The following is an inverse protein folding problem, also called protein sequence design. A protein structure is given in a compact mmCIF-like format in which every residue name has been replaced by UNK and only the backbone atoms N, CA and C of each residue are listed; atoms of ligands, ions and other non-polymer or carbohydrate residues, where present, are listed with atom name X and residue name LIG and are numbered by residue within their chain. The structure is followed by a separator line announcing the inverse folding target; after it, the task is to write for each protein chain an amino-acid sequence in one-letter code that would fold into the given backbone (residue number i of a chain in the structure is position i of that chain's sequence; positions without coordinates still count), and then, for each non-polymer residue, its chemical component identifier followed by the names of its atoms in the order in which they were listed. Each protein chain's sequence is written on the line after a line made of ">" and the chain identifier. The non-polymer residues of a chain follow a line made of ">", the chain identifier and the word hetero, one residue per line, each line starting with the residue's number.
data_IF_175352781284
#
_entry.id   IF_175352781284
#
_cell.length_a   1.000
_cell.length_b   1.000
_cell.length_c   1.000
_cell.angle_alpha   90.00
_cell.angle_beta   90.00
_cell.angle_gamma   90.00
#
_symmetry.space_group_name_H-M   'P 1'
#
loop_
_entity.id
_entity.type
_entity.pdbx_description
1 polymer ?
2 polymer ?
3 non-polymer ?
4 non-polymer ?
5 non-polymer ?
6 non-polymer ?
7 non-polymer ?
8 non-polymer ?
#
# COMPACT_ATOMS: atom_id res chain seq x y z
N UNK A 3 -11.95 -14.17 -7.90
CA UNK A 3 -13.00 -13.55 -8.69
C UNK A 3 -13.68 -12.41 -7.91
N UNK A 4 -13.18 -12.16 -6.70
CA UNK A 4 -13.74 -11.12 -5.85
C UNK A 4 -13.03 -9.80 -6.06
N UNK A 5 -13.80 -8.72 -6.12
CA UNK A 5 -13.22 -7.39 -6.34
C UNK A 5 -13.79 -6.44 -5.30
N UNK A 6 -13.04 -5.41 -4.95
CA UNK A 6 -13.50 -4.42 -4.00
C UNK A 6 -13.21 -3.03 -4.53
N UNK A 7 -13.92 -2.06 -3.98
CA UNK A 7 -13.58 -0.65 -4.16
C UNK A 7 -13.69 0.04 -2.82
N UNK A 8 -12.66 0.82 -2.49
CA UNK A 8 -12.57 1.48 -1.21
C UNK A 8 -12.32 2.96 -1.39
N UNK A 9 -12.86 3.74 -0.47
CA UNK A 9 -12.45 5.12 -0.25
C UNK A 9 -11.87 5.17 1.15
N UNK A 10 -10.61 5.56 1.26
CA UNK A 10 -9.94 5.68 2.53
C UNK A 10 -9.72 7.17 2.81
N UNK A 11 -9.89 7.54 4.07
CA UNK A 11 -9.70 8.89 4.55
C UNK A 11 -8.86 8.83 5.82
N UNK A 12 -7.91 9.76 5.93
CA UNK A 12 -6.99 9.84 7.05
C UNK A 12 -7.03 11.28 7.56
N UNK A 13 -7.43 11.45 8.82
CA UNK A 13 -7.56 12.76 9.44
C UNK A 13 -6.59 12.85 10.62
N UNK A 14 -5.76 13.90 10.62
CA UNK A 14 -4.87 14.21 11.73
C UNK A 14 -5.38 15.48 12.39
N UNK A 15 -5.87 15.37 13.62
CA UNK A 15 -6.31 16.51 14.42
C UNK A 15 -5.16 16.89 15.35
N UNK A 16 -4.54 18.04 15.06
CA UNK A 16 -3.32 18.46 15.75
C UNK A 16 -3.63 19.35 16.94
N UNK A 17 -4.52 20.33 16.77
CA UNK A 17 -5.02 21.13 17.88
C UNK A 17 -6.45 21.55 17.55
N UNK A 18 -7.03 22.38 18.42
CA UNK A 18 -8.44 22.75 18.25
C UNK A 18 -8.68 23.65 17.05
N UNK A 19 -7.63 24.04 16.32
CA UNK A 19 -7.79 24.79 15.07
C UNK A 19 -7.33 23.99 13.86
N UNK A 20 -6.15 23.36 13.93
CA UNK A 20 -5.56 22.67 12.79
C UNK A 20 -6.05 21.23 12.70
N UNK A 21 -6.35 20.80 11.49
CA UNK A 21 -6.66 19.40 11.21
C UNK A 21 -6.49 19.16 9.71
N UNK A 22 -5.72 18.14 9.34
CA UNK A 22 -5.39 17.87 7.95
C UNK A 22 -5.99 16.54 7.53
N UNK A 23 -6.56 16.51 6.33
CA UNK A 23 -7.24 15.32 5.82
C UNK A 23 -6.67 14.88 4.49
N UNK A 24 -6.63 13.56 4.29
CA UNK A 24 -6.23 12.95 3.04
C UNK A 24 -7.26 11.90 2.64
N UNK A 25 -7.43 11.72 1.35
CA UNK A 25 -8.38 10.74 0.85
C UNK A 25 -7.93 10.14 -0.46
N UNK A 26 -8.31 8.88 -0.68
CA UNK A 26 -8.02 8.24 -1.95
C UNK A 26 -9.04 7.13 -2.21
N UNK A 27 -9.20 6.81 -3.49
CA UNK A 27 -10.05 5.71 -3.93
C UNK A 27 -9.20 4.59 -4.52
N UNK A 28 -9.60 3.35 -4.27
CA UNK A 28 -8.78 2.19 -4.58
C UNK A 28 -9.65 1.08 -5.14
N UNK A 29 -9.38 0.68 -6.38
CA UNK A 29 -9.97 -0.52 -6.96
C UNK A 29 -9.01 -1.67 -6.69
N UNK A 30 -9.42 -2.59 -5.82
CA UNK A 30 -8.49 -3.55 -5.23
C UNK A 30 -7.30 -2.80 -4.67
N UNK A 31 -6.11 -3.07 -5.21
CA UNK A 31 -4.89 -2.44 -4.73
C UNK A 31 -4.39 -1.33 -5.64
N UNK A 32 -5.07 -1.07 -6.75
CA UNK A 32 -4.67 0.02 -7.64
C UNK A 32 -5.40 1.29 -7.21
N UNK A 33 -4.63 2.32 -6.87
CA UNK A 33 -5.24 3.61 -6.60
C UNK A 33 -5.83 4.17 -7.90
N UNK A 34 -7.10 4.52 -7.84
CA UNK A 34 -7.81 5.11 -8.97
C UNK A 34 -8.15 6.57 -8.75
N UNK A 35 -8.21 7.02 -7.50
CA UNK A 35 -8.62 8.38 -7.21
C UNK A 35 -7.76 8.95 -6.10
N UNK A 36 -7.41 10.22 -6.25
CA UNK A 36 -6.87 11.03 -5.17
C UNK A 36 -7.89 12.09 -4.77
N UNK A 37 -7.49 12.91 -3.82
CA UNK A 37 -8.36 13.98 -3.35
C UNK A 37 -7.53 15.25 -3.14
N UNK A 38 -7.85 16.28 -3.90
CA UNK A 38 -7.19 17.57 -3.74
C UNK A 38 -7.89 18.32 -2.61
N UNK A 39 -7.16 18.54 -1.51
CA UNK A 39 -7.73 19.12 -0.30
C UNK A 39 -7.91 20.63 -0.41
N UNK A 40 -7.11 21.29 -1.24
CA UNK A 40 -7.27 22.74 -1.42
C UNK A 40 -8.57 23.05 -2.14
N UNK A 41 -8.74 22.48 -3.34
CA UNK A 41 -9.99 22.66 -4.07
C UNK A 41 -11.10 21.77 -3.54
N UNK A 42 -10.75 20.70 -2.83
CA UNK A 42 -11.75 19.75 -2.37
C UNK A 42 -12.40 19.05 -3.53
N UNK A 43 -11.59 18.36 -4.34
CA UNK A 43 -12.10 17.71 -5.54
C UNK A 43 -11.53 16.31 -5.67
N UNK A 44 -12.20 15.49 -6.47
CA UNK A 44 -11.70 14.17 -6.81
C UNK A 44 -10.65 14.31 -7.89
N UNK A 45 -9.58 13.53 -7.77
CA UNK A 45 -8.51 13.48 -8.76
C UNK A 45 -8.60 12.14 -9.45
N UNK A 46 -8.80 12.16 -10.77
CA UNK A 46 -8.99 10.94 -11.55
C UNK A 46 -7.65 10.50 -12.09
N UNK A 47 -7.08 9.46 -11.48
CA UNK A 47 -5.74 8.98 -11.77
C UNK A 47 -5.63 8.27 -13.11
N UNK A 48 -6.75 7.99 -13.79
CA UNK A 48 -6.73 7.26 -15.04
C UNK A 48 -7.80 7.85 -15.96
N UNK A 49 -7.63 7.63 -17.27
CA UNK A 49 -8.61 8.10 -18.24
C UNK A 49 -9.99 7.52 -17.94
N UNK A 50 -10.03 6.26 -17.53
CA UNK A 50 -11.26 5.55 -17.21
C UNK A 50 -11.71 5.76 -15.77
N UNK A 51 -11.05 6.64 -15.02
CA UNK A 51 -11.34 6.75 -13.59
C UNK A 51 -12.72 7.30 -13.30
N UNK A 52 -13.38 7.93 -14.28
CA UNK A 52 -14.72 8.43 -14.04
C UNK A 52 -15.76 7.31 -14.01
N UNK A 53 -15.41 6.12 -14.51
CA UNK A 53 -16.22 4.92 -14.34
C UNK A 53 -17.66 5.02 -14.80
N UNK A 54 -17.90 5.63 -15.97
CA UNK A 54 -19.24 5.73 -16.54
C UNK A 54 -20.22 6.42 -15.58
N UNK A 55 -19.74 7.45 -14.89
CA UNK A 55 -20.58 8.36 -14.11
C UNK A 55 -20.53 9.73 -14.76
N UNK A 56 -21.66 10.45 -14.73
CA UNK A 56 -21.72 11.74 -15.40
C UNK A 56 -20.94 12.79 -14.61
N UNK A 57 -20.49 13.82 -15.33
CA UNK A 57 -19.79 14.93 -14.68
C UNK A 57 -20.66 15.57 -13.62
N UNK A 58 -21.97 15.64 -13.86
CA UNK A 58 -22.88 16.16 -12.85
C UNK A 58 -22.87 15.28 -11.61
N UNK A 59 -22.95 13.95 -11.80
CA UNK A 59 -22.91 13.03 -10.67
C UNK A 59 -21.62 13.17 -9.88
N UNK A 60 -20.49 13.32 -10.57
CA UNK A 60 -19.21 13.38 -9.88
C UNK A 60 -19.01 14.71 -9.17
N UNK A 61 -19.44 15.82 -9.78
CA UNK A 61 -19.38 17.10 -9.07
C UNK A 61 -20.31 17.10 -7.86
N UNK A 62 -21.44 16.39 -7.94
CA UNK A 62 -22.31 16.27 -6.78
C UNK A 62 -21.67 15.41 -5.70
N UNK A 63 -20.97 14.35 -6.10
CA UNK A 63 -20.20 13.56 -5.14
C UNK A 63 -19.16 14.43 -4.44
N UNK A 64 -18.48 15.29 -5.19
CA UNK A 64 -17.53 16.23 -4.59
C UNK A 64 -18.23 17.16 -3.61
N UNK A 65 -19.42 17.66 -3.98
CA UNK A 65 -20.19 18.50 -3.06
C UNK A 65 -20.45 17.77 -1.75
N UNK A 66 -20.92 16.53 -1.83
CA UNK A 66 -21.24 15.77 -0.63
C UNK A 66 -19.99 15.49 0.18
N UNK A 67 -18.89 15.15 -0.46
CA UNK A 67 -17.64 14.94 0.25
C UNK A 67 -17.20 16.20 0.97
N UNK A 68 -17.34 17.36 0.33
CA UNK A 68 -16.93 18.61 0.97
C UNK A 68 -17.78 18.89 2.19
N UNK A 69 -19.10 18.71 2.07
CA UNK A 69 -19.96 18.94 3.22
C UNK A 69 -19.67 17.96 4.35
N UNK A 70 -19.41 16.70 4.00
CA UNK A 70 -19.12 15.68 5.00
C UNK A 70 -17.81 15.98 5.71
N UNK A 71 -16.78 16.39 4.97
CA UNK A 71 -15.53 16.84 5.57
C UNK A 71 -15.78 17.98 6.55
N UNK A 72 -16.52 19.01 6.10
CA UNK A 72 -16.79 20.17 6.95
C UNK A 72 -17.47 19.75 8.25
N UNK A 73 -18.57 19.01 8.16
CA UNK A 73 -19.31 18.66 9.35
C UNK A 73 -18.54 17.72 10.26
N UNK A 74 -17.84 16.75 9.67
CA UNK A 74 -17.07 15.78 10.46
C UNK A 74 -15.99 16.50 11.27
N UNK A 75 -15.19 17.35 10.60
CA UNK A 75 -14.21 18.15 11.32
C UNK A 75 -14.85 19.02 12.37
N UNK A 76 -15.96 19.69 12.03
CA UNK A 76 -16.59 20.62 12.96
C UNK A 76 -17.00 19.90 14.24
N UNK A 77 -17.69 18.78 14.12
CA UNK A 77 -18.20 18.09 15.30
C UNK A 77 -17.06 17.47 16.12
N UNK A 78 -16.07 16.87 15.45
CA UNK A 78 -14.97 16.28 16.18
C UNK A 78 -14.20 17.35 16.94
N UNK A 79 -13.90 18.47 16.28
CA UNK A 79 -13.16 19.55 16.94
C UNK A 79 -13.98 20.14 18.08
N UNK A 80 -15.30 20.24 17.91
CA UNK A 80 -16.15 20.70 18.99
C UNK A 80 -15.99 19.82 20.22
N UNK A 81 -16.01 18.50 20.03
CA UNK A 81 -15.87 17.61 21.18
C UNK A 81 -14.47 17.64 21.76
N UNK A 82 -13.45 17.80 20.91
CA UNK A 82 -12.07 17.64 21.36
C UNK A 82 -11.51 18.89 22.03
N UNK A 83 -11.91 20.09 21.59
CA UNK A 83 -11.45 21.30 22.26
C UNK A 83 -11.81 21.33 23.74
N UNK A 84 -12.64 20.39 24.20
CA UNK A 84 -12.92 20.21 25.62
C UNK A 84 -12.01 19.19 26.28
N UNK A 85 -11.12 18.55 25.52
CA UNK A 85 -10.18 17.55 26.04
C UNK A 85 -8.78 17.75 25.46
N UNK A 86 -8.52 18.94 24.92
CA UNK A 86 -7.23 19.39 24.38
C UNK A 86 -5.98 18.59 24.74
N UNK A 87 -5.93 17.98 25.93
CA UNK A 87 -4.81 17.08 26.23
C UNK A 87 -4.84 15.85 25.33
N UNK A 88 -5.97 15.59 24.69
CA UNK A 88 -6.07 14.39 23.82
C UNK A 88 -5.37 14.66 22.49
N UNK A 89 -5.19 15.93 22.11
CA UNK A 89 -4.45 16.23 20.90
C UNK A 89 -2.99 15.80 21.04
N UNK A 90 -2.37 15.35 19.96
CA UNK A 90 -2.95 15.13 18.63
C UNK A 90 -3.64 13.78 18.54
N UNK A 91 -4.51 13.53 17.56
CA UNK A 91 -5.04 12.19 17.38
C UNK A 91 -5.42 11.98 15.92
N UNK A 92 -5.53 10.71 15.54
CA UNK A 92 -5.78 10.32 14.16
C UNK A 92 -7.08 9.53 14.06
N UNK A 93 -7.85 9.84 13.02
CA UNK A 93 -9.06 9.11 12.68
C UNK A 93 -8.89 8.56 11.28
N UNK A 94 -9.17 7.28 11.10
CA UNK A 94 -9.11 6.64 9.80
C UNK A 94 -10.47 6.07 9.43
N UNK A 95 -10.87 6.28 8.18
CA UNK A 95 -12.15 5.78 7.68
C UNK A 95 -11.88 4.95 6.42
N UNK A 96 -12.43 3.75 6.38
CA UNK A 96 -12.37 2.89 5.20
C UNK A 96 -13.80 2.53 4.83
N UNK A 97 -14.31 3.15 3.77
CA UNK A 97 -15.63 2.84 3.27
C UNK A 97 -15.51 2.13 1.93
N UNK A 98 -16.57 1.46 1.53
CA UNK A 98 -16.59 0.91 0.19
C UNK A 98 -17.42 -0.36 0.15
N UNK A 99 -17.11 -1.20 -0.83
CA UNK A 99 -17.95 -2.36 -1.11
C UNK A 99 -17.12 -3.45 -1.79
N UNK A 100 -17.48 -4.69 -1.50
CA UNK A 100 -16.87 -5.86 -2.13
C UNK A 100 -17.92 -6.58 -2.97
N UNK A 101 -17.62 -6.74 -4.25
CA UNK A 101 -18.39 -7.59 -5.15
C UNK A 101 -17.87 -9.02 -5.03
N UNK A 102 -18.73 -9.91 -4.53
CA UNK A 102 -18.48 -11.32 -4.35
C UNK A 102 -18.88 -12.11 -5.59
N UNK A 103 -18.21 -13.24 -5.79
CA UNK A 103 -18.53 -14.18 -6.85
C UNK A 103 -20.03 -14.44 -6.90
N UNK A 104 -20.58 -14.38 -8.11
CA UNK A 104 -22.01 -14.36 -8.30
C UNK A 104 -22.61 -12.97 -8.36
N UNK A 105 -21.84 -11.95 -8.01
CA UNK A 105 -22.32 -10.59 -8.05
C UNK A 105 -22.94 -10.09 -6.76
N UNK A 106 -22.49 -10.57 -5.61
CA UNK A 106 -23.13 -10.22 -4.35
C UNK A 106 -22.41 -9.03 -3.73
N UNK A 107 -23.08 -7.91 -3.50
CA UNK A 107 -22.38 -6.77 -2.87
C UNK A 107 -22.44 -6.83 -1.36
N UNK A 108 -21.29 -6.64 -0.72
CA UNK A 108 -21.21 -6.44 0.72
C UNK A 108 -20.53 -5.11 0.95
N UNK A 109 -21.30 -4.13 1.42
CA UNK A 109 -20.71 -2.85 1.77
C UNK A 109 -20.10 -2.86 3.16
N UNK A 110 -19.20 -1.92 3.39
CA UNK A 110 -18.63 -1.80 4.72
C UNK A 110 -18.11 -0.38 4.93
N UNK A 111 -18.14 0.01 6.20
CA UNK A 111 -17.72 1.34 6.66
C UNK A 111 -17.06 1.10 8.01
N UNK A 112 -15.76 1.36 8.10
CA UNK A 112 -15.01 1.08 9.32
C UNK A 112 -14.19 2.30 9.72
N UNK A 113 -14.19 2.60 11.01
CA UNK A 113 -13.50 3.77 11.55
C UNK A 113 -12.57 3.32 12.66
N UNK A 114 -11.33 3.80 12.62
CA UNK A 114 -10.34 3.57 13.65
C UNK A 114 -9.94 4.89 14.29
N UNK A 115 -9.72 4.84 15.61
CA UNK A 115 -9.22 5.96 16.38
C UNK A 115 -7.80 5.63 16.83
N UNK A 116 -6.84 6.45 16.39
CA UNK A 116 -5.44 6.25 16.74
C UNK A 116 -4.96 4.85 16.40
N UNK A 117 -5.31 4.40 15.18
CA UNK A 117 -4.88 3.10 14.70
C UNK A 117 -5.53 1.91 15.36
N UNK A 118 -6.51 2.12 16.24
CA UNK A 118 -7.26 1.04 16.87
C UNK A 118 -8.70 1.07 16.38
N UNK A 119 -9.25 -0.11 16.12
CA UNK A 119 -10.64 -0.22 15.71
C UNK A 119 -11.54 0.53 16.67
N UNK A 120 -12.29 1.49 16.14
CA UNK A 120 -13.27 2.24 16.92
C UNK A 120 -14.68 1.71 16.70
N UNK A 121 -15.15 1.70 15.45
CA UNK A 121 -16.49 1.19 15.20
C UNK A 121 -16.63 0.81 13.73
N UNK A 122 -17.73 0.13 13.43
CA UNK A 122 -18.04 -0.27 12.06
C UNK A 122 -19.54 -0.10 11.84
N UNK A 123 -19.95 -0.20 10.60
CA UNK A 123 -21.35 -0.11 10.22
C UNK A 123 -21.77 -1.46 9.68
N UNK A 124 -22.41 -2.27 10.52
CA UNK A 124 -22.82 -3.61 10.14
C UNK A 124 -24.30 -3.60 9.79
N UNK A 125 -24.64 -4.17 8.63
CA UNK A 125 -26.00 -4.17 8.11
C UNK A 125 -26.56 -2.75 8.05
N UNK A 126 -27.30 -2.34 9.08
CA UNK A 126 -27.87 -1.00 9.13
C UNK A 126 -27.68 -0.33 10.48
N UNK A 127 -26.70 -0.77 11.26
CA UNK A 127 -26.51 -0.24 12.59
C UNK A 127 -25.02 -0.03 12.85
N UNK A 128 -24.71 1.05 13.55
CA UNK A 128 -23.36 1.27 14.05
C UNK A 128 -23.06 0.30 15.17
N UNK A 129 -21.90 -0.34 15.10
CA UNK A 129 -21.46 -1.33 16.08
C UNK A 129 -20.11 -0.87 16.61
N UNK A 130 -19.99 -0.59 17.91
CA UNK A 130 -18.68 -0.25 18.46
C UNK A 130 -17.74 -1.44 18.44
N UNK A 131 -16.46 -1.15 18.40
CA UNK A 131 -15.47 -2.21 18.49
C UNK A 131 -15.41 -2.74 19.92
N UNK A 132 -15.35 -4.06 20.11
CA UNK A 132 -15.05 -4.59 21.44
C UNK A 132 -13.65 -4.15 21.87
N UNK A 133 -13.56 -3.62 23.08
CA UNK A 133 -12.36 -2.90 23.46
C UNK A 133 -12.43 -1.49 22.91
N UNK A 134 -11.74 -0.54 23.54
CA UNK A 134 -11.88 0.88 23.21
C UNK A 134 -13.35 1.28 23.33
N UNK A 135 -13.88 1.11 24.54
CA UNK A 135 -15.32 1.14 24.73
C UNK A 135 -15.96 2.51 24.87
N UNK A 136 -15.59 3.25 25.92
CA UNK A 136 -16.29 4.47 26.29
C UNK A 136 -16.44 5.42 25.10
N UNK A 137 -15.32 5.71 24.42
CA UNK A 137 -15.39 6.62 23.28
C UNK A 137 -16.15 5.99 22.12
N UNK A 138 -15.94 4.69 21.87
CA UNK A 138 -16.69 4.00 20.83
C UNK A 138 -18.17 4.11 21.14
N UNK A 139 -18.61 3.51 22.25
CA UNK A 139 -20.00 3.57 22.69
C UNK A 139 -20.60 4.96 22.56
N UNK A 140 -19.85 5.99 22.97
CA UNK A 140 -20.34 7.35 22.85
C UNK A 140 -20.61 7.72 21.41
N UNK A 141 -19.58 7.65 20.56
CA UNK A 141 -19.70 8.03 19.16
C UNK A 141 -20.81 7.23 18.48
N UNK A 142 -20.89 5.93 18.79
CA UNK A 142 -21.90 5.07 18.20
C UNK A 142 -23.30 5.50 18.63
N UNK A 143 -23.45 5.92 19.89
CA UNK A 143 -24.72 6.45 20.37
C UNK A 143 -25.09 7.74 19.63
N UNK A 144 -24.13 8.66 19.50
CA UNK A 144 -24.39 9.90 18.78
C UNK A 144 -24.80 9.63 17.34
N UNK A 145 -24.08 8.72 16.67
CA UNK A 145 -24.37 8.41 15.27
C UNK A 145 -25.73 7.74 15.12
N UNK A 146 -26.12 6.91 16.08
CA UNK A 146 -27.37 6.17 15.99
C UNK A 146 -28.56 6.96 16.54
N UNK A 147 -28.41 8.26 16.80
CA UNK A 147 -29.51 9.03 17.37
C UNK A 147 -29.57 10.46 16.84
N UNK A 148 -28.49 11.23 17.00
CA UNK A 148 -28.54 12.62 16.54
C UNK A 148 -28.40 12.72 15.04
N UNK A 149 -27.42 12.04 14.46
CA UNK A 149 -27.07 12.23 13.06
C UNK A 149 -28.00 11.38 12.20
N UNK A 150 -29.13 12.00 11.83
CA UNK A 150 -30.18 11.41 10.99
C UNK A 150 -29.66 10.89 9.67
N UNK A 151 -29.75 11.72 8.62
CA UNK A 151 -29.47 11.32 7.27
C UNK A 151 -28.06 10.81 7.04
N UNK A 152 -27.16 11.04 7.99
CA UNK A 152 -25.80 10.50 7.87
C UNK A 152 -25.86 8.97 7.70
N UNK A 153 -26.67 8.31 8.51
CA UNK A 153 -26.72 6.85 8.48
C UNK A 153 -27.31 6.32 7.18
N UNK A 154 -28.44 6.90 6.76
CA UNK A 154 -29.06 6.46 5.50
C UNK A 154 -28.15 6.73 4.32
N UNK A 155 -27.48 7.88 4.32
CA UNK A 155 -26.55 8.20 3.24
C UNK A 155 -25.41 7.20 3.19
N UNK A 156 -24.85 6.85 4.34
CA UNK A 156 -23.79 5.85 4.40
C UNK A 156 -24.27 4.52 3.81
N UNK A 157 -25.46 4.09 4.23
CA UNK A 157 -25.98 2.81 3.76
C UNK A 157 -26.15 2.81 2.25
N UNK A 158 -26.77 3.86 1.71
CA UNK A 158 -27.01 3.91 0.27
C UNK A 158 -25.71 4.04 -0.51
N UNK A 159 -24.71 4.73 0.06
CA UNK A 159 -23.43 4.86 -0.62
C UNK A 159 -22.72 3.52 -0.73
N UNK A 160 -22.57 2.82 0.40
CA UNK A 160 -21.80 1.59 0.36
C UNK A 160 -22.58 0.42 -0.21
N UNK A 161 -23.91 0.50 -0.25
CA UNK A 161 -24.71 -0.62 -0.72
C UNK A 161 -25.22 -0.46 -2.15
N UNK A 162 -25.35 0.77 -2.65
CA UNK A 162 -25.90 0.97 -4.00
C UNK A 162 -24.97 1.78 -4.88
N UNK A 163 -24.58 2.96 -4.43
CA UNK A 163 -23.71 3.80 -5.24
C UNK A 163 -22.35 3.15 -5.43
N UNK A 164 -21.80 2.57 -4.36
CA UNK A 164 -20.47 1.96 -4.47
C UNK A 164 -20.44 0.80 -5.45
N UNK A 165 -21.34 -0.19 -5.40
CA UNK A 165 -21.23 -1.30 -6.37
C UNK A 165 -21.52 -0.87 -7.80
N UNK A 166 -22.48 0.04 -8.00
CA UNK A 166 -22.75 0.54 -9.34
C UNK A 166 -21.52 1.25 -9.90
N UNK A 167 -20.93 2.14 -9.10
CA UNK A 167 -19.71 2.82 -9.51
C UNK A 167 -18.58 1.83 -9.74
N UNK A 168 -18.51 0.78 -8.93
CA UNK A 168 -17.44 -0.20 -9.07
C UNK A 168 -17.55 -0.93 -10.39
N UNK A 169 -18.75 -1.40 -10.73
CA UNK A 169 -18.93 -2.10 -12.00
C UNK A 169 -18.73 -1.17 -13.18
N UNK A 170 -19.14 0.10 -13.06
CA UNK A 170 -18.83 1.08 -14.09
C UNK A 170 -17.33 1.28 -14.25
N UNK A 171 -16.59 1.23 -13.14
CA UNK A 171 -15.15 1.38 -13.19
C UNK A 171 -14.48 0.19 -13.86
N UNK A 172 -14.91 -1.02 -13.50
CA UNK A 172 -14.37 -2.22 -14.15
C UNK A 172 -14.70 -2.23 -15.64
N UNK A 173 -15.91 -1.78 -16.01
CA UNK A 173 -16.27 -1.71 -17.42
C UNK A 173 -15.43 -0.68 -18.15
N UNK A 174 -15.19 0.48 -17.54
CA UNK A 174 -14.45 1.53 -18.20
C UNK A 174 -12.96 1.21 -18.29
N UNK A 175 -12.40 0.58 -17.25
CA UNK A 175 -10.99 0.28 -17.24
C UNK A 175 -10.67 -1.18 -17.52
N UNK A 176 -11.46 -1.81 -18.40
CA UNK A 176 -11.31 -3.24 -18.65
C UNK A 176 -9.91 -3.56 -19.17
N UNK A 177 -9.30 -2.66 -19.95
CA UNK A 177 -8.01 -2.97 -20.55
C UNK A 177 -6.87 -2.84 -19.54
N UNK A 178 -7.01 -1.96 -18.55
CA UNK A 178 -5.98 -1.85 -17.53
C UNK A 178 -6.16 -2.87 -16.42
N UNK A 179 -7.39 -3.11 -15.96
CA UNK A 179 -7.59 -3.99 -14.81
C UNK A 179 -7.25 -5.43 -15.17
N UNK A 180 -7.48 -5.84 -16.41
CA UNK A 180 -7.23 -7.22 -16.85
C UNK A 180 -5.92 -7.36 -17.61
N UNK A 181 -5.03 -6.40 -17.50
CA UNK A 181 -3.77 -6.48 -18.20
C UNK A 181 -2.88 -7.57 -17.60
N UNK A 182 -1.93 -8.04 -18.41
CA UNK A 182 -0.94 -9.02 -17.98
C UNK A 182 0.43 -8.50 -18.36
N UNK A 183 1.31 -8.36 -17.36
CA UNK A 183 2.64 -7.80 -17.56
C UNK A 183 3.68 -8.85 -17.19
N UNK A 184 4.47 -9.25 -18.18
CA UNK A 184 5.47 -10.32 -17.95
C UNK A 184 6.57 -9.78 -17.05
N UNK A 185 6.98 -10.54 -16.02
CA UNK A 185 8.04 -10.11 -15.12
C UNK A 185 9.42 -10.32 -15.70
N UNK A 186 10.35 -9.55 -15.16
CA UNK A 186 11.78 -9.68 -15.39
C UNK A 186 12.40 -10.37 -14.17
N UNK A 187 13.27 -11.33 -14.42
CA UNK A 187 13.84 -12.10 -13.32
C UNK A 187 15.35 -12.16 -13.46
N UNK A 188 16.04 -12.01 -12.33
CA UNK A 188 17.50 -12.10 -12.34
C UNK A 188 17.98 -12.74 -11.05
N UNK A 189 19.26 -13.11 -11.06
CA UNK A 189 19.88 -13.81 -9.94
C UNK A 189 20.98 -12.96 -9.35
N UNK A 190 21.28 -13.19 -8.07
CA UNK A 190 22.37 -12.48 -7.42
C UNK A 190 22.87 -13.31 -6.25
N UNK A 191 24.00 -12.88 -5.70
CA UNK A 191 24.62 -13.52 -4.55
C UNK A 191 24.51 -12.58 -3.36
N UNK A 192 23.62 -12.91 -2.42
CA UNK A 192 23.44 -12.11 -1.24
C UNK A 192 24.56 -12.29 -0.23
N UNK A 193 24.35 -11.81 1.00
CA UNK A 193 25.43 -11.87 1.99
C UNK A 193 25.68 -13.31 2.44
N UNK A 194 26.96 -13.65 2.56
CA UNK A 194 27.39 -14.99 2.96
C UNK A 194 26.80 -15.34 4.33
N UNK A 195 25.90 -16.32 4.39
CA UNK A 195 25.32 -16.71 5.70
C UNK A 195 26.30 -17.53 6.52
N UNK A 196 27.59 -17.38 6.23
CA UNK A 196 28.62 -18.15 6.87
C UNK A 196 29.69 -18.56 5.88
N UNK A 197 30.87 -18.91 6.37
CA UNK A 197 31.93 -19.37 5.48
C UNK A 197 31.57 -20.72 4.87
N UNK A 198 31.85 -20.87 3.58
CA UNK A 198 31.42 -22.06 2.85
C UNK A 198 29.97 -21.96 2.44
N UNK A 199 29.13 -21.45 3.33
CA UNK A 199 27.74 -21.17 3.01
C UNK A 199 27.65 -20.14 1.88
N UNK A 200 26.46 -20.06 1.28
CA UNK A 200 26.30 -19.25 0.08
C UNK A 200 24.83 -18.88 -0.08
N UNK A 201 24.56 -17.59 -0.25
CA UNK A 201 23.20 -17.05 -0.29
C UNK A 201 22.83 -16.74 -1.74
N UNK A 202 21.99 -17.60 -2.32
CA UNK A 202 21.45 -17.38 -3.66
C UNK A 202 20.17 -16.57 -3.57
N UNK A 203 20.07 -15.51 -4.37
CA UNK A 203 18.93 -14.60 -4.35
C UNK A 203 18.31 -14.58 -5.75
N UNK A 204 16.98 -14.64 -5.81
CA UNK A 204 16.25 -14.61 -7.07
C UNK A 204 15.25 -13.47 -7.01
N UNK A 205 15.43 -12.48 -7.88
CA UNK A 205 14.55 -11.33 -7.99
C UNK A 205 13.58 -11.52 -9.14
N UNK A 206 12.32 -11.14 -8.90
CA UNK A 206 11.26 -11.16 -9.91
C UNK A 206 10.53 -9.83 -9.79
N UNK A 207 10.72 -8.95 -10.77
CA UNK A 207 10.21 -7.59 -10.70
C UNK A 207 9.41 -7.24 -11.96
N UNK A 208 8.44 -6.36 -11.80
CA UNK A 208 7.72 -5.82 -12.92
C UNK A 208 6.48 -6.57 -13.36
N UNK A 209 5.89 -7.39 -12.49
CA UNK A 209 4.76 -8.22 -12.88
C UNK A 209 3.45 -7.69 -12.31
N UNK A 210 2.42 -7.71 -13.15
CA UNK A 210 1.01 -7.67 -12.78
C UNK A 210 0.31 -8.75 -13.57
N UNK A 211 -0.70 -9.43 -12.98
CA UNK A 211 -1.29 -9.28 -11.63
C UNK A 211 -0.35 -9.67 -10.50
N UNK A 212 -0.76 -9.36 -9.27
CA UNK A 212 0.12 -9.62 -8.12
C UNK A 212 0.39 -11.10 -7.86
N UNK A 213 -0.55 -12.03 -8.02
CA UNK A 213 -0.23 -13.44 -7.73
C UNK A 213 0.94 -13.94 -8.56
N UNK A 214 1.89 -14.60 -7.89
CA UNK A 214 3.12 -15.07 -8.50
C UNK A 214 3.63 -16.25 -7.69
N UNK A 215 4.31 -17.18 -8.36
CA UNK A 215 4.97 -18.29 -7.68
C UNK A 215 6.46 -18.23 -7.97
N UNK A 216 7.27 -18.13 -6.92
CA UNK A 216 8.72 -18.10 -7.05
C UNK A 216 9.30 -19.14 -6.11
N UNK A 217 10.21 -19.96 -6.62
CA UNK A 217 10.72 -21.07 -5.83
C UNK A 217 12.11 -21.47 -6.32
N UNK A 218 13.02 -21.70 -5.38
CA UNK A 218 14.28 -22.34 -5.72
C UNK A 218 14.07 -23.85 -5.74
N UNK A 219 14.56 -24.49 -6.79
CA UNK A 219 14.41 -25.93 -6.96
C UNK A 219 15.66 -26.51 -7.60
N UNK A 220 15.85 -27.81 -7.39
CA UNK A 220 16.77 -28.62 -8.18
C UNK A 220 15.92 -29.65 -8.91
N UNK A 221 15.72 -29.46 -10.20
CA UNK A 221 14.79 -30.28 -10.95
C UNK A 221 13.37 -30.03 -10.50
N UNK A 222 12.70 -31.05 -9.98
CA UNK A 222 11.35 -30.91 -9.47
C UNK A 222 11.29 -30.73 -7.95
N UNK A 223 12.31 -31.19 -7.22
CA UNK A 223 12.35 -30.99 -5.78
C UNK A 223 12.42 -29.50 -5.46
N UNK A 224 11.32 -28.92 -5.01
CA UNK A 224 11.36 -27.57 -4.47
C UNK A 224 12.13 -27.60 -3.16
N UNK A 225 13.14 -26.74 -3.05
CA UNK A 225 13.89 -26.65 -1.81
C UNK A 225 13.00 -26.06 -0.73
N UNK A 226 12.76 -26.83 0.33
CA UNK A 226 11.92 -26.30 1.41
C UNK A 226 12.58 -25.12 2.11
N UNK A 227 13.86 -24.92 1.90
CA UNK A 227 14.59 -23.84 2.52
C UNK A 227 14.47 -22.49 1.87
N UNK A 228 13.75 -22.34 0.76
CA UNK A 228 13.60 -21.02 0.17
C UNK A 228 12.87 -20.10 1.14
N UNK A 229 13.42 -18.91 1.34
CA UNK A 229 12.76 -17.85 2.08
C UNK A 229 12.21 -16.86 1.07
N UNK A 230 10.88 -16.81 0.98
CA UNK A 230 10.21 -15.87 0.10
C UNK A 230 9.98 -14.56 0.85
N UNK A 231 10.28 -13.45 0.18
CA UNK A 231 10.02 -12.14 0.75
C UNK A 231 8.57 -11.73 0.56
N UNK A 232 8.29 -10.49 0.95
CA UNK A 232 6.98 -9.92 0.68
C UNK A 232 6.89 -9.46 -0.77
N UNK A 233 5.68 -9.42 -1.29
CA UNK A 233 5.43 -8.79 -2.57
C UNK A 233 5.40 -7.28 -2.35
N UNK A 234 6.39 -6.59 -2.91
CA UNK A 234 6.58 -5.16 -2.73
C UNK A 234 6.15 -4.40 -3.97
N UNK A 235 5.71 -3.16 -3.83
CA UNK A 235 5.22 -2.43 -5.01
C UNK A 235 6.33 -1.73 -5.76
N UNK A 236 6.27 -1.80 -7.08
CA UNK A 236 6.94 -0.85 -7.94
C UNK A 236 5.97 0.27 -8.28
N UNK A 237 6.52 1.39 -8.72
CA UNK A 237 5.66 2.40 -9.30
C UNK A 237 5.04 1.89 -10.60
N UNK A 238 3.91 2.50 -10.97
CA UNK A 238 3.17 2.13 -12.17
C UNK A 238 2.56 0.73 -12.06
N UNK A 239 2.20 0.34 -10.86
CA UNK A 239 1.38 -0.85 -10.66
C UNK A 239 1.97 -2.17 -11.12
N UNK A 240 3.26 -2.39 -10.88
CA UNK A 240 3.85 -3.71 -11.00
C UNK A 240 4.43 -4.10 -9.64
N UNK A 241 4.90 -5.32 -9.53
CA UNK A 241 5.29 -5.85 -8.23
C UNK A 241 6.67 -6.50 -8.30
N UNK A 242 7.30 -6.57 -7.13
CA UNK A 242 8.64 -7.10 -6.97
C UNK A 242 8.61 -8.17 -5.88
N UNK A 243 9.47 -9.17 -6.03
CA UNK A 243 9.48 -10.29 -5.10
C UNK A 243 10.85 -10.94 -5.12
N UNK A 244 11.44 -11.09 -3.94
CA UNK A 244 12.74 -11.72 -3.78
C UNK A 244 12.54 -13.05 -3.07
N UNK A 245 13.19 -14.10 -3.59
CA UNK A 245 13.20 -15.40 -2.93
C UNK A 245 14.65 -15.83 -2.76
N UNK A 246 15.06 -16.14 -1.53
CA UNK A 246 16.44 -16.49 -1.27
C UNK A 246 16.56 -17.92 -0.78
N UNK A 247 17.80 -18.42 -0.80
CA UNK A 247 18.15 -19.74 -0.31
C UNK A 247 19.63 -19.80 -0.03
N UNK A 248 20.04 -20.18 1.17
CA UNK A 248 21.46 -20.40 1.44
C UNK A 248 21.77 -21.89 1.41
N UNK A 249 22.74 -22.25 0.59
CA UNK A 249 23.16 -23.61 0.36
C UNK A 249 24.66 -23.70 0.65
N UNK A 250 25.20 -24.91 0.59
CA UNK A 250 26.64 -25.08 0.62
C UNK A 250 27.22 -24.83 -0.76
N UNK A 251 28.30 -24.07 -0.82
CA UNK A 251 29.00 -23.87 -2.08
C UNK A 251 29.43 -25.22 -2.63
N UNK A 252 29.47 -25.33 -3.96
CA UNK A 252 29.66 -26.61 -4.61
C UNK A 252 28.40 -27.44 -4.71
N UNK A 253 27.46 -27.25 -3.79
CA UNK A 253 26.11 -27.77 -3.92
C UNK A 253 25.16 -26.76 -4.53
N UNK A 254 25.66 -25.59 -4.91
CA UNK A 254 24.82 -24.60 -5.57
C UNK A 254 24.63 -24.90 -7.04
N UNK A 255 25.60 -25.56 -7.66
CA UNK A 255 25.45 -25.96 -9.06
C UNK A 255 24.25 -26.89 -9.21
N UNK A 256 23.47 -26.65 -10.25
CA UNK A 256 22.25 -27.40 -10.49
C UNK A 256 21.01 -26.78 -9.89
N UNK A 257 21.15 -25.93 -8.90
CA UNK A 257 20.01 -25.19 -8.39
C UNK A 257 19.51 -24.21 -9.45
N UNK A 258 18.24 -23.83 -9.33
CA UNK A 258 17.64 -22.93 -10.29
C UNK A 258 16.40 -22.29 -9.69
N UNK A 259 16.23 -21.00 -9.96
CA UNK A 259 15.00 -20.30 -9.60
C UNK A 259 13.94 -20.55 -10.65
N UNK A 260 12.69 -20.67 -10.20
CA UNK A 260 11.54 -20.95 -11.06
C UNK A 260 10.44 -19.97 -10.72
N UNK A 261 9.87 -19.35 -11.76
CA UNK A 261 8.87 -18.31 -11.61
C UNK A 261 7.69 -18.67 -12.50
N UNK A 262 6.51 -18.78 -11.89
CA UNK A 262 5.26 -18.98 -12.59
C UNK A 262 4.39 -17.74 -12.40
N UNK A 263 3.77 -17.30 -13.50
CA UNK A 263 2.92 -16.12 -13.50
C UNK A 263 1.95 -16.25 -14.67
N UNK A 264 0.76 -15.70 -14.48
CA UNK A 264 -0.28 -15.81 -15.52
C UNK A 264 0.18 -15.23 -16.85
N UNK A 265 0.96 -14.15 -16.80
CA UNK A 265 1.42 -13.50 -18.02
C UNK A 265 2.34 -14.37 -18.86
N UNK A 266 2.87 -15.47 -18.30
CA UNK A 266 3.84 -16.28 -19.00
C UNK A 266 3.20 -17.21 -20.03
N UNK A 267 1.91 -17.48 -19.91
CA UNK A 267 1.17 -18.37 -20.81
C UNK A 267 1.69 -19.81 -20.78
N UNK A 268 2.10 -20.27 -19.61
CA UNK A 268 2.55 -21.65 -19.47
C UNK A 268 4.05 -21.81 -19.42
N UNK A 269 4.74 -21.29 -20.44
CA UNK A 269 6.20 -21.30 -20.49
C UNK A 269 6.78 -20.54 -19.30
N UNK A 270 7.04 -21.25 -18.20
CA UNK A 270 7.54 -20.64 -16.97
C UNK A 270 8.94 -20.07 -17.18
N UNK A 271 9.35 -19.24 -16.23
CA UNK A 271 10.68 -18.63 -16.25
C UNK A 271 11.61 -19.45 -15.37
N UNK A 272 12.73 -19.88 -15.93
CA UNK A 272 13.72 -20.69 -15.21
C UNK A 272 15.07 -20.01 -15.35
N UNK A 273 15.76 -19.83 -14.23
CA UNK A 273 17.08 -19.20 -14.21
C UNK A 273 18.00 -20.07 -13.38
N UNK A 274 18.99 -20.69 -14.02
CA UNK A 274 19.92 -21.55 -13.32
C UNK A 274 21.04 -20.72 -12.69
N UNK A 275 21.50 -21.16 -11.53
CA UNK A 275 22.62 -20.51 -10.88
C UNK A 275 23.92 -20.89 -11.59
N UNK A 276 24.61 -19.91 -12.15
CA UNK A 276 25.89 -20.13 -12.81
C UNK A 276 27.07 -19.86 -11.91
N UNK A 277 27.06 -18.72 -11.21
CA UNK A 277 28.20 -18.38 -10.38
C UNK A 277 29.43 -18.15 -11.23
N UNK A 278 30.53 -18.78 -10.84
CA UNK A 278 31.79 -18.69 -11.56
C UNK A 278 32.02 -19.90 -12.46
N UNK A 279 30.94 -20.52 -12.93
CA UNK A 279 31.05 -21.76 -13.72
C UNK A 279 31.06 -21.52 -15.23
N UNK A 280 30.79 -20.31 -15.69
CA UNK A 280 30.59 -20.03 -17.11
C UNK A 280 31.75 -19.17 -17.59
N UNK A 281 32.60 -19.66 -18.52
CA UNK A 281 33.69 -18.86 -19.06
C UNK A 281 33.22 -17.84 -20.10
N UNK B 1 -6.62 5.69 24.56
CA UNK B 1 -5.67 4.69 24.06
C UNK B 1 -5.21 4.99 22.64
N UNK B 2 -4.05 4.47 22.27
CA UNK B 2 -3.46 4.68 20.96
C UNK B 2 -2.36 3.65 20.72
N UNK B 3 -2.21 3.25 19.47
CA UNK B 3 -1.20 2.28 19.06
C UNK B 3 -0.13 2.99 18.26
N UNK B 4 1.13 2.66 18.54
CA UNK B 4 2.26 3.16 17.78
C UNK B 4 2.97 1.97 17.14
N UNK B 5 3.18 2.05 15.83
CA UNK B 5 3.79 0.97 15.07
C UNK B 5 5.04 1.49 14.38
N UNK B 6 6.13 0.74 14.50
CA UNK B 6 7.42 1.14 13.95
C UNK B 6 7.46 0.84 12.44
N UNK B 7 7.96 1.77 11.63
CA UNK B 7 7.99 1.54 10.18
C UNK B 7 8.97 0.45 9.78
N UNK B 8 8.51 -0.42 8.88
CA UNK B 8 9.34 -1.34 8.12
C UNK B 8 9.86 -0.64 6.88
N UNK B 9 11.17 -0.64 6.69
CA UNK B 9 11.82 0.08 5.59
C UNK B 9 12.51 -0.93 4.68
N UNK B 10 12.06 -1.00 3.42
CA UNK B 10 12.65 -1.93 2.46
C UNK B 10 13.11 -1.19 1.23
N UNK B 11 14.37 -1.39 0.84
CA UNK B 11 14.97 -0.67 -0.28
C UNK B 11 15.34 -1.66 -1.38
N UNK B 12 14.87 -1.39 -2.60
CA UNK B 12 15.07 -2.31 -3.71
C UNK B 12 15.00 -1.54 -5.02
N UNK B 13 15.76 -1.99 -6.00
CA UNK B 13 15.71 -1.35 -7.31
C UNK B 13 14.64 -2.02 -8.17
N UNK B 14 14.16 -1.26 -9.15
CA UNK B 14 13.13 -1.75 -10.07
C UNK B 14 13.71 -2.72 -11.10
N UNK B 15 14.95 -2.51 -11.50
CA UNK B 15 15.64 -3.32 -12.49
C UNK B 15 16.98 -3.75 -11.92
N UNK B 16 17.63 -4.75 -12.52
CA UNK B 16 18.97 -5.13 -12.08
C UNK B 16 19.91 -3.92 -12.11
N UNK B 17 20.68 -3.77 -11.05
CA UNK B 17 21.63 -2.66 -10.93
C UNK B 17 22.73 -2.84 -11.96
N UNK B 18 22.55 -2.21 -13.12
CA UNK B 18 23.57 -2.21 -14.16
C UNK B 18 24.25 -0.84 -14.12
N UNK B 19 25.49 -0.82 -13.63
CA UNK B 19 26.21 0.45 -13.49
C UNK B 19 26.30 1.16 -14.83
N UNK B 20 25.55 2.25 -14.97
CA UNK B 20 25.49 3.03 -16.20
C UNK B 20 24.10 3.12 -16.79
N UNK B 21 23.26 2.10 -16.57
CA UNK B 21 21.90 2.11 -17.05
C UNK B 21 20.97 2.72 -16.01
N UNK B 22 20.06 3.57 -16.49
CA UNK B 22 19.09 4.18 -15.60
C UNK B 22 18.22 3.11 -14.95
N UNK B 23 17.62 3.47 -13.82
CA UNK B 23 16.92 2.52 -12.98
C UNK B 23 16.03 3.32 -12.04
N UNK B 24 15.27 2.60 -11.22
CA UNK B 24 14.44 3.25 -10.21
C UNK B 24 14.74 2.63 -8.85
N UNK B 25 15.02 3.49 -7.87
CA UNK B 25 15.25 3.09 -6.50
C UNK B 25 13.95 3.27 -5.72
N UNK B 26 13.47 2.18 -5.12
CA UNK B 26 12.24 2.16 -4.34
C UNK B 26 12.59 2.00 -2.87
N UNK B 27 11.99 2.84 -2.03
CA UNK B 27 11.94 2.67 -0.60
C UNK B 27 10.48 2.51 -0.19
N UNK B 28 10.15 1.32 0.31
CA UNK B 28 8.79 0.98 0.73
C UNK B 28 8.76 1.01 2.26
N UNK B 29 8.02 1.98 2.80
CA UNK B 29 7.93 2.21 4.24
C UNK B 29 6.52 1.81 4.65
N UNK B 30 6.40 0.75 5.44
CA UNK B 30 5.12 0.11 5.68
C UNK B 30 4.92 -0.15 7.17
N UNK B 31 3.68 -0.42 7.54
CA UNK B 31 3.37 -0.89 8.88
C UNK B 31 3.62 0.09 10.01
N UNK B 32 3.54 1.39 9.74
CA UNK B 32 3.79 2.39 10.77
C UNK B 32 2.49 3.12 11.12
N UNK B 33 2.51 3.73 12.31
CA UNK B 33 1.41 4.50 12.86
C UNK B 33 1.95 5.26 14.06
N UNK B 34 1.66 6.56 14.22
CA UNK B 34 0.76 7.43 13.44
C UNK B 34 1.31 7.85 12.08
N UNK B 35 0.51 8.63 11.35
CA UNK B 35 0.76 8.88 9.93
C UNK B 35 1.96 9.78 9.70
N UNK B 36 2.27 10.67 10.63
CA UNK B 36 3.38 11.60 10.43
C UNK B 36 4.69 10.85 10.35
N UNK B 37 5.35 10.94 9.19
CA UNK B 37 6.63 10.27 8.94
C UNK B 37 7.48 11.18 8.07
N UNK B 38 8.79 10.99 8.15
CA UNK B 38 9.74 11.76 7.33
C UNK B 38 10.64 10.79 6.61
N UNK B 39 10.44 10.64 5.30
CA UNK B 39 11.21 9.71 4.47
C UNK B 39 12.04 10.51 3.48
N UNK B 40 13.33 10.15 3.37
CA UNK B 40 14.25 10.78 2.44
C UNK B 40 15.07 9.71 1.73
N UNK B 41 15.26 9.89 0.42
CA UNK B 41 16.20 9.08 -0.33
C UNK B 41 17.55 9.81 -0.39
N UNK B 42 18.63 9.08 -0.12
CA UNK B 42 19.95 9.66 -0.01
C UNK B 42 20.89 9.02 -1.01
N UNK B 43 21.55 9.84 -1.82
CA UNK B 43 22.65 9.41 -2.67
C UNK B 43 23.95 9.88 -2.04
N UNK B 44 24.78 8.91 -1.63
CA UNK B 44 26.07 9.17 -0.98
C UNK B 44 25.97 9.98 0.30
N UNK B 45 24.76 10.15 0.84
CA UNK B 45 24.60 10.88 2.09
C UNK B 45 23.70 12.10 2.01
N UNK B 46 23.78 12.84 0.91
CA UNK B 46 22.92 14.00 0.75
C UNK B 46 21.54 13.56 0.27
N UNK B 47 20.54 14.41 0.52
CA UNK B 47 19.16 14.09 0.20
C UNK B 47 18.91 14.31 -1.29
N UNK B 48 18.30 13.31 -1.95
CA UNK B 48 17.89 13.46 -3.34
C UNK B 48 16.68 14.37 -3.42
N UNK B 49 16.67 15.26 -4.41
CA UNK B 49 15.59 16.22 -4.55
C UNK B 49 14.46 15.74 -5.46
N UNK B 50 14.77 14.89 -6.43
CA UNK B 50 13.79 14.45 -7.42
C UNK B 50 13.18 13.11 -6.99
N UNK B 51 12.40 13.18 -5.91
CA UNK B 51 11.82 12.00 -5.28
C UNK B 51 10.30 12.08 -5.35
N UNK B 52 9.69 11.10 -5.98
CA UNK B 52 8.25 10.92 -6.02
C UNK B 52 7.83 9.96 -4.92
N UNK B 53 6.52 9.94 -4.63
CA UNK B 53 6.02 9.01 -3.63
C UNK B 53 4.50 8.89 -3.77
N UNK B 54 4.00 7.72 -3.40
CA UNK B 54 2.59 7.41 -3.49
C UNK B 54 1.78 8.22 -2.48
N UNK B 55 0.48 8.27 -2.71
CA UNK B 55 -0.43 8.81 -1.71
C UNK B 55 -0.49 7.88 -0.50
N UNK B 56 -0.63 8.48 0.68
CA UNK B 56 -0.69 7.70 1.90
C UNK B 56 -1.85 6.73 1.84
N UNK B 57 -1.64 5.54 2.39
CA UNK B 57 -2.65 4.50 2.42
C UNK B 57 -2.44 3.69 3.70
N UNK B 58 -3.32 2.73 3.95
CA UNK B 58 -3.15 1.93 5.16
C UNK B 58 -3.72 0.54 4.97
N UNK B 59 -3.10 -0.42 5.69
CA UNK B 59 -3.47 -1.83 5.60
C UNK B 59 -4.72 -2.10 6.42
N UNK B 60 -5.09 -3.38 6.50
CA UNK B 60 -6.31 -3.74 7.21
C UNK B 60 -6.15 -3.56 8.72
N UNK B 61 -4.92 -3.65 9.24
CA UNK B 61 -4.67 -3.38 10.66
C UNK B 61 -4.63 -1.89 10.97
N UNK B 62 -4.84 -1.04 9.95
CA UNK B 62 -4.85 0.42 9.96
C UNK B 62 -3.44 1.02 9.93
N UNK B 63 -2.39 0.22 9.82
CA UNK B 63 -1.04 0.78 9.71
C UNK B 63 -0.78 1.31 8.29
N UNK B 64 0.03 2.36 8.21
CA UNK B 64 0.21 3.11 6.97
C UNK B 64 1.37 2.54 6.14
N UNK B 65 1.33 2.79 4.84
CA UNK B 65 2.44 2.46 3.96
C UNK B 65 2.58 3.49 2.85
N UNK B 66 3.81 3.63 2.37
CA UNK B 66 4.19 4.63 1.39
C UNK B 66 5.28 4.03 0.50
N UNK B 67 5.24 4.36 -0.78
CA UNK B 67 6.30 3.98 -1.71
C UNK B 67 6.97 5.25 -2.21
N UNK B 68 8.22 5.46 -1.82
CA UNK B 68 9.05 6.53 -2.38
C UNK B 68 9.94 5.95 -3.46
N UNK B 69 10.08 6.68 -4.56
CA UNK B 69 10.84 6.13 -5.67
C UNK B 69 11.52 7.27 -6.42
N UNK B 70 12.66 6.95 -7.01
CA UNK B 70 13.35 7.94 -7.81
C UNK B 70 14.10 7.28 -8.95
N UNK B 71 14.15 7.95 -10.10
CA UNK B 71 15.05 7.52 -11.15
C UNK B 71 16.48 7.80 -10.70
N UNK B 72 17.38 6.88 -11.04
CA UNK B 72 18.77 7.01 -10.62
C UNK B 72 19.62 6.13 -11.52
N UNK B 73 20.86 6.56 -11.74
CA UNK B 73 21.82 5.76 -12.50
C UNK B 73 22.90 5.26 -11.55
N UNK B 74 22.87 3.98 -11.15
CA UNK B 74 23.82 3.51 -10.16
C UNK B 74 25.22 3.42 -10.75
N UNK B 75 26.22 3.75 -9.93
CA UNK B 75 27.62 3.58 -10.30
C UNK B 75 28.34 2.86 -9.17
N UNK B 76 29.54 2.37 -9.48
CA UNK B 76 30.33 1.66 -8.49
C UNK B 76 30.63 2.54 -7.27
N UNK B 77 30.96 3.80 -7.51
CA UNK B 77 31.32 4.71 -6.42
C UNK B 77 30.13 5.10 -5.55
N UNK B 78 28.91 4.91 -6.03
CA UNK B 78 27.73 5.45 -5.37
C UNK B 78 27.16 4.49 -4.34
N UNK B 79 26.73 5.04 -3.20
CA UNK B 79 25.98 4.33 -2.18
C UNK B 79 24.64 5.02 -1.98
N UNK B 80 23.55 4.26 -2.06
CA UNK B 80 22.20 4.79 -1.94
C UNK B 80 21.51 4.23 -0.71
N UNK B 81 20.71 5.07 -0.05
CA UNK B 81 20.07 4.67 1.19
C UNK B 81 18.70 5.33 1.31
N UNK B 82 17.90 4.82 2.24
CA UNK B 82 16.61 5.38 2.59
C UNK B 82 16.63 5.70 4.08
N UNK B 83 16.33 6.95 4.43
CA UNK B 83 16.35 7.42 5.80
C UNK B 83 14.92 7.73 6.23
N UNK B 84 14.46 7.07 7.29
CA UNK B 84 13.11 7.23 7.80
C UNK B 84 13.21 7.76 9.24
N UNK B 85 12.41 8.77 9.54
CA UNK B 85 12.24 9.23 10.91
C UNK B 85 10.76 9.18 11.27
N UNK B 86 10.49 8.71 12.47
CA UNK B 86 9.13 8.48 12.96
C UNK B 86 9.19 8.60 14.48
N UNK B 87 8.02 8.83 15.09
CA UNK B 87 7.99 9.00 16.54
C UNK B 87 8.46 7.74 17.25
N UNK B 88 8.33 6.57 16.60
CA UNK B 88 8.75 5.31 17.18
C UNK B 88 10.25 5.10 17.10
N UNK B 89 10.97 5.93 16.35
CA UNK B 89 12.41 5.82 16.21
C UNK B 89 13.06 6.91 17.04
N UNK B 90 13.86 6.52 18.03
CA UNK B 90 14.58 7.48 18.86
C UNK B 90 15.41 8.42 17.99
N UNK B 91 15.95 7.91 16.89
CA UNK B 91 16.75 8.66 15.95
C UNK B 91 16.56 8.03 14.57
N UNK B 92 16.74 8.81 13.50
CA UNK B 92 16.37 8.30 12.16
C UNK B 92 17.11 7.02 11.81
N UNK B 93 16.36 6.13 11.18
CA UNK B 93 16.94 4.84 10.74
C UNK B 93 17.32 4.97 9.28
N UNK B 94 18.50 4.49 8.92
CA UNK B 94 19.01 4.56 7.55
C UNK B 94 19.28 3.15 7.06
N UNK B 95 18.60 2.75 5.99
CA UNK B 95 18.73 1.43 5.40
C UNK B 95 19.40 1.60 4.04
N UNK B 96 20.61 1.08 3.90
CA UNK B 96 21.34 1.19 2.64
C UNK B 96 20.78 0.22 1.61
N UNK B 97 20.77 0.66 0.36
CA UNK B 97 20.34 -0.18 -0.75
C UNK B 97 21.48 -1.10 -1.15
N UNK B 98 21.24 -2.40 -1.08
CA UNK B 98 22.27 -3.38 -1.43
C UNK B 98 22.28 -3.55 -2.95
N UNK B 99 23.23 -2.90 -3.61
CA UNK B 99 23.41 -3.07 -5.05
C UNK B 99 23.60 -4.54 -5.40
N UNK B 100 24.43 -5.22 -4.63
CA UNK B 100 24.75 -6.63 -4.89
C UNK B 100 23.51 -7.52 -4.76
N UNK B 101 22.49 -7.10 -4.04
CA UNK B 101 21.24 -7.86 -3.98
C UNK B 101 20.60 -7.88 -5.36
X LIG C 1 -1.74 24.03 15.75
X LIG C 1 -0.56 24.87 16.22
X LIG C 1 -0.08 25.71 15.05
X LIG C 1 0.43 24.75 13.98
X LIG C 1 -0.63 23.70 13.63
X LIG C 1 -0.06 22.56 12.81
X LIG C 1 -0.07 25.81 18.45
X LIG C 1 1.21 25.00 18.41
X LIG C 1 -0.87 25.70 17.37
X LIG C 1 0.91 26.58 15.50
X LIG C 1 0.78 25.54 12.86
X LIG C 1 -1.26 23.13 14.77
X LIG C 1 1.29 22.37 13.14
X LIG C 1 -0.36 26.51 19.40
X LIG D 1 -11.44 12.36 2.25
X LIG D 1 -12.29 12.30 0.97
X LIG D 1 -11.95 11.10 0.08
X LIG D 1 -11.97 10.58 -2.24
X LIG D 1 -12.37 10.87 -3.68
X LIG D 1 -13.50 9.97 -4.20
X LIG D 1 -13.02 8.57 -4.57
X LIG D 1 -14.07 7.81 -5.38
X LIG D 1 -14.74 8.69 -6.44
X LIG D 1 -16.17 8.27 -6.73
X LIG D 1 -16.84 7.67 -5.50
X LIG D 1 -17.98 6.72 -5.85
X LIG D 1 -17.89 5.44 -5.02
X LIG D 1 -18.94 5.40 -3.92
X LIG D 1 -18.28 5.59 -2.55
X LIG D 1 -19.03 4.89 -1.44
X LIG D 1 -18.37 5.14 -0.09
X LIG D 1 -18.26 6.65 0.19
X LIG D 1 -18.03 6.94 1.67
X LIG D 1 -17.32 8.27 1.91
X LIG D 1 -11.07 13.69 2.49
X LIG D 1 -13.64 12.21 1.35
X LIG D 1 -12.55 11.28 -1.17
X LIG D 1 -11.14 9.75 -2.03
X LIG E 1 1.80 2.60 -4.32
X LIG E 1 1.83 1.66 -5.52
X LIG E 1 0.94 0.44 -5.31
X LIG E 1 0.28 0.33 -3.94
X LIG E 1 -0.13 0.44 -6.30
X LIG E 1 -0.30 -0.90 -6.82
X LIG E 1 -1.19 -0.88 -8.05
X LIG E 1 -1.46 -2.56 -8.72
X LIG E 1 -1.76 -2.49 -10.19
X LIG E 1 -2.57 -3.26 -7.98
X LIG E 1 -0.18 -3.38 -8.71
X LIG E 1 1.18 0.71 -2.75
X LIG E 1 2.16 1.83 -3.05
X LIG F 1 2.25 6.23 -7.00
X LIG F 1 2.67 7.42 -7.00
X LIG F 1 1.14 5.94 -6.47
X LIG F 1 3.07 5.13 -7.66
X LIG F 1 2.30 4.31 -8.70
X LIG F 1 2.09 3.08 -8.52
X LIG F 1 1.88 4.89 -9.73
X LIG G 1 7.09 6.27 -16.25
X LIG G 1 7.83 7.30 -16.20
X LIG G 1 6.67 5.75 -15.18
X LIG G 1 6.70 5.69 -17.59
X LIG G 1 5.24 5.24 -17.65
X LIG G 1 4.95 4.05 -17.93
X LIG G 1 4.32 6.06 -17.37
X LIG H 1 25.97 -12.51 -11.22
X LIG I 1 -10.08 20.54 6.77
X LIG J 1 -20.40 8.57 9.36
X LIG J 1 -19.54 9.81 9.51
X LIG J 1 -18.23 9.49 10.22
X LIG J 1 -18.27 8.16 10.96
X LIG J 1 -17.44 8.20 12.25
X LIG J 1 -17.87 9.36 13.15
X LIG J 1 -16.66 10.15 13.66
X LIG J 1 -15.41 9.29 13.78
X LIG J 1 -14.98 9.15 15.25
X LIG J 1 -15.16 10.44 16.01
X LIG J 1 -13.84 10.94 16.61
X LIG J 1 -13.46 10.16 17.87
X LIG J 1 -13.16 11.11 19.06
X LIG J 1 -12.74 12.50 18.57
X LIG J 1 -12.97 13.55 19.66
X LIG J 1 -13.19 12.92 21.02
X LIG J 1 -13.10 13.97 22.13
X LIG J 1 -13.42 13.40 23.56
X LIG J 1 -15.36 12.12 24.99
X LIG J 1 -14.72 12.80 26.31
X LIG J 1 -15.05 14.05 28.53
X LIG J 1 -13.60 13.74 28.92
X LIG J 1 -13.00 14.70 29.89
X LIG J 1 -13.24 16.11 29.56
X LIG J 1 -14.72 16.35 29.24
X LIG J 1 -15.00 17.79 28.82
X LIG J 1 -11.91 17.91 30.41
X LIG J 1 -12.05 19.10 31.39
X LIG J 1 -11.03 20.19 31.09
X LIG J 1 -9.69 19.63 30.92
X LIG J 1 -9.64 18.53 29.93
X LIG J 1 -8.21 18.01 29.78
X LIG J 1 -10.99 22.54 31.65
X LIG J 1 -12.10 23.41 32.26
X LIG J 1 -13.44 23.11 31.73
X LIG J 1 -13.44 22.87 30.29
X LIG J 1 -12.14 23.30 29.63
X LIG J 1 -12.24 22.97 28.15
X LIG J 1 -11.79 24.16 27.26
X LIG J 1 -12.90 25.20 27.07
X LIG J 1 -15.70 22.83 29.18
X LIG J 1 -15.74 21.32 29.33
X LIG J 1 -9.69 23.11 32.11
X LIG J 1 -16.85 12.51 24.79
X LIG J 1 -17.19 12.71 23.29
X LIG J 1 -17.87 11.76 22.61
X LIG J 1 -18.16 12.01 21.11
X LIG J 1 -16.91 12.59 20.42
X LIG J 1 -16.82 12.28 18.92
X LIG J 1 -18.08 12.62 18.15
X LIG J 1 -17.79 13.67 17.08
X LIG J 1 -18.28 13.23 15.69
X LIG J 1 -19.21 12.03 15.78
X LIG J 1 -20.21 11.99 14.62
X LIG J 1 -19.91 13.06 13.57
X LIG J 1 -20.21 12.54 12.16
X LIG J 1 -21.34 13.29 11.49
X LIG J 1 -20.83 14.52 10.75
X LIG J 1 -20.52 14.22 9.30
X LIG J 1 -14.76 12.73 23.76
X LIG J 1 -14.55 23.59 29.67
X LIG J 1 -12.60 13.52 24.40
X LIG J 1 -15.56 13.24 27.45
X LIG J 1 -15.20 15.47 28.16
X LIG J 1 -16.32 17.86 28.34
X LIG J 1 -12.85 16.86 30.75
X LIG J 1 -10.52 17.44 30.36
X LIG J 1 -7.85 18.15 28.44
X LIG J 1 -9.23 19.16 32.16
X LIG J 1 -11.08 21.19 32.16
X LIG J 1 -11.00 22.56 30.20
X LIG J 1 -13.40 25.05 25.76
X LIG J 1 -10.72 24.80 27.91
X LIG J 1 -11.41 21.89 27.89
X LIG J 1 -16.61 23.40 28.68
X LIG J 1 -13.91 21.97 32.35
X LIG J 1 -9.26 24.17 31.59
X LIG J 1 -9.04 22.53 33.01
X LIG J 1 -13.34 19.63 31.25
X LIG J 1 -11.62 14.46 29.93
X LIG J 1 -13.53 12.44 29.45
X LIG J 1 -17.62 11.48 25.27
#
# INVERSE_FOLDING_TARGET
>A
SQEHVSFHVIQIFSFVNQSWARGQGSGWLDELQTHGWDSESGTIIFLHQWSKGQFSNEELSDLELLFRFYLFGLTREIQDHASQDYSKYPFEVQVKAGCELHSGGSPEGFFQVAFNGLDLLSFQQTTWVPSPGCGSLAQSVCHLLNHQYEGVTETVYNLIRSTCPRFLLGLLDAGKMYVHRQVRPEAWLSSGPSPGPGRLQLVCHVSGFYPKPVWVMWMRGEQEQQGTQLGDILPNANGTWYLRATLDVADGEAAGLSCRVKHSSLEGQDIILYWRGSLVP
>B
AAIQRTPKIQVYSRHPAENGKSNFLNCYVSGFHPSDIEVDLLKNGERIEKVEHSDLSFSKDWSFYLLYYTEFTPTEKDEYACRVNHVTLSQPKIVKWDRDM
>C hetero
1 NAG C1 C2 C3 C4 C5 C6 C7 C8 N2 O3 O4 O5 O6 O7
>D hetero
1 A1CB5 C02 C03 C05 C07 C08 C09 C10 C11 C12 C13 C14 C15 C16 C17 C18 C19 C20 C21 C22 C23 O01 O04 O06 O24
>E hetero
1 KZF C3' C2' C1' C6' N C1 C2 S O1 O2 O3 C5' C4'
>F hetero
1 MLA C1 O1A O1B C2 C3 O3A O3B
>G hetero
1 MLA C1 O1A O1B C2 C3 O3A O3B
>H hetero
1 CL CL
>I hetero
1 CL CL
>J hetero
1 A1CB6 C01 C02 C03 C04 C05 C06 C07 C08 C09 C10 C11 C12 C13 C14 C15 C16 C17 C18 C21 C22 C24 C25 C26 C27 C28 C30 C33 C34 C35 C36 C37 C39 C43 C44 C45 C46 C47 C49 C50 C51 C56 C58 C60 C66 C67 C68 C69 C70 C71 C72 C73 C74 C75 C76 C77 C78 C79 C80 C81 N20 N55 O19 O23 O29 O31 O32 O38 O40 O41 O42 O48 O52 O53 O54 O57 O59 O61 O62 O63 O64 O65 O82
#
